data_IF_920384740264
#
_entry.id   IF_920384740264
#
_cell.length_a   1.000
_cell.length_b   1.000
_cell.length_c   1.000
_cell.angle_alpha   90.00
_cell.angle_beta   90.00
_cell.angle_gamma   90.00
#
_symmetry.space_group_name_H-M   'P 1'
#
loop_
_entity.id
_entity.type
_entity.pdbx_description
1 polymer ?
#
# COMPACT_ATOMS: atom_id res chain seq x y z
N UNK A 1 -8.35 -12.46 -0.80
CA UNK A 1 -7.89 -10.90 -0.96
C UNK A 1 -8.49 -10.87 -2.35
N UNK A 2 -8.94 -9.40 -2.56
CA UNK A 2 -9.03 -9.06 -3.83
C UNK A 2 -7.89 -7.98 -4.23
N UNK A 3 -7.62 -7.91 -5.36
CA UNK A 3 -6.18 -6.70 -6.03
C UNK A 3 -6.80 -5.15 -6.57
N UNK A 4 -6.37 -4.52 -5.53
CA UNK A 4 -7.38 -3.02 -5.39
C UNK A 4 -6.20 -2.28 -6.62
N UNK A 5 -5.02 -2.35 -6.93
CA UNK A 5 -4.34 -1.64 -7.56
C UNK A 5 -3.00 -2.82 -8.06
N UNK A 6 -2.06 -2.50 -9.29
CA UNK A 6 -0.74 -2.71 -9.02
C UNK A 6 -0.62 -1.69 -10.69
N UNK A 7 0.83 -1.65 -10.29
CA UNK A 7 1.44 -0.48 -10.96
C UNK A 7 3.27 -1.29 -11.34
N UNK A 8 3.59 -0.81 -13.01
CA UNK A 8 5.10 -0.60 -12.66
C UNK A 8 5.75 0.34 -12.14
N UNK A 9 7.17 -0.26 -10.98
CA UNK A 9 7.49 1.25 -10.39
C UNK A 9 8.64 2.05 -11.49
N UNK A 10 8.18 3.22 -11.13
CA UNK A 10 9.28 3.71 -12.26
C UNK A 10 10.76 3.58 -11.74
N UNK A 11 11.61 3.63 -13.22
CA UNK A 11 12.66 2.88 -13.21
C UNK A 11 13.99 3.98 -12.48
N UNK A 12 13.39 4.93 -12.49
CA UNK A 12 14.47 6.27 -11.74
C UNK A 12 14.26 5.84 -9.97
N UNK A 13 13.15 4.99 -9.76
CA UNK A 13 13.06 5.47 -7.97
C UNK A 13 14.29 4.56 -8.02
N UNK A 14 14.36 4.95 -6.69
CA UNK A 14 15.46 4.23 -5.92
C UNK A 14 15.46 2.85 -5.00
N UNK A 15 16.04 1.84 -4.90
CA UNK A 15 15.84 0.42 -4.84
C UNK A 15 15.31 -0.63 -5.31
N UNK A 16 13.74 0.17 -6.14
CA UNK A 16 13.00 -0.67 -6.52
C UNK A 16 12.36 -0.24 -7.90
N UNK A 17 12.93 0.52 -8.72
CA UNK A 17 13.10 1.00 -10.06
C UNK A 17 12.36 -0.36 -10.99
N UNK A 18 11.66 -0.38 -11.87
CA UNK A 18 11.69 -1.55 -12.79
C UNK A 18 10.71 -2.73 -12.20
N UNK A 19 10.02 -2.51 -10.73
CA UNK A 19 9.24 -3.78 -10.08
C UNK A 19 8.36 -3.31 -10.65
N UNK A 20 7.13 -4.53 -10.02
CA UNK A 20 5.99 -4.20 -10.14
C UNK A 20 4.98 -4.33 -8.62
N UNK A 21 4.79 -3.31 -8.19
CA UNK A 21 3.68 -3.10 -7.24
C UNK A 21 2.52 -4.05 -7.46
N UNK A 22 2.06 -4.91 -6.13
CA UNK A 22 0.38 -5.22 -6.36
C UNK A 22 0.10 -5.27 -4.73
N UNK A 23 -0.92 -4.57 -4.51
CA UNK A 23 -1.68 -3.89 -3.47
C UNK A 23 -3.12 -4.89 -3.20
N UNK A 24 -3.31 -5.35 -2.29
CA UNK A 24 -4.48 -7.10 -1.88
C UNK A 24 -5.01 -6.13 -0.92
N UNK A 25 -6.00 -6.62 -1.11
CA UNK A 25 -6.67 -6.64 0.60
C UNK A 25 -8.31 -7.35 0.29
N UNK A 26 -8.70 -7.31 2.06
CA UNK A 26 -9.55 -8.51 2.24
C UNK A 26 -11.14 -7.61 1.68
N UNK A 27 -12.16 -7.99 1.12
CA UNK A 27 -13.09 -6.66 0.84
C UNK A 27 -14.55 -6.81 2.11
N UNK A 28 -14.29 -7.85 2.75
CA UNK A 28 -14.97 -7.88 4.42
C UNK A 28 -14.16 -7.11 5.40
N UNK A 29 -12.56 -6.65 5.52
CA UNK A 29 -12.32 -6.17 6.48
C UNK A 29 -11.47 -4.26 6.18
N UNK A 30 -11.68 -3.50 6.89
CA UNK A 30 -11.20 -2.07 6.46
C UNK A 30 -10.28 -1.21 7.63
N UNK A 31 -10.10 -2.25 8.83
CA UNK A 31 -9.38 -1.75 9.43
C UNK A 31 -7.95 -0.99 8.83
N UNK A 32 -7.48 -0.13 9.98
CA UNK A 32 -6.04 0.06 9.46
C UNK A 32 -4.81 -0.92 10.22
N UNK A 33 -3.51 -0.91 9.23
CA UNK A 33 -2.53 -2.20 10.28
C UNK A 33 -2.06 -1.67 11.50
N UNK A 34 -1.96 -2.35 12.31
CA UNK A 34 -1.38 -1.94 13.60
C UNK A 34 0.14 -2.65 13.75
N UNK A 35 1.57 -1.99 13.69
CA UNK A 35 2.43 -2.25 13.84
C UNK A 35 2.88 -3.36 15.16
N UNK A 36 3.10 -4.36 15.13
CA UNK A 36 3.74 -5.41 15.92
C UNK A 36 5.33 -5.47 15.71
N UNK A 37 5.81 -4.78 16.89
CA UNK A 37 7.17 -4.52 17.12
C UNK A 37 8.01 -5.48 18.14
N UNK A 38 9.01 -6.24 17.87
CA UNK A 38 10.14 -6.55 18.58
C UNK A 38 11.29 -5.72 18.92
N UNK A 39 12.09 -5.56 19.80
CA UNK A 39 13.46 -5.12 19.68
C UNK A 39 13.57 -3.77 18.62
N UNK A 40 12.44 -3.43 18.55
CA UNK A 40 12.45 -1.82 17.52
C UNK A 40 11.90 -2.41 16.16
N UNK A 41 11.79 -2.98 16.05
CA UNK A 41 11.34 -3.85 14.52
C UNK A 41 10.24 -4.28 14.11
N UNK A 42 9.84 -4.71 12.80
CA UNK A 42 8.46 -4.84 12.88
C UNK A 42 8.82 -6.87 13.12
N UNK A 43 7.76 -7.16 13.39
CA UNK A 43 8.18 -8.79 13.97
C UNK A 43 8.31 -9.79 12.43
N UNK A 44 9.03 -10.71 12.27
CA UNK A 44 9.09 -11.25 11.74
C UNK A 44 8.03 -11.91 11.46
N UNK A 45 8.12 -12.18 9.35
CA UNK A 45 7.15 -12.54 8.73
C UNK A 45 5.59 -11.35 8.71
N UNK A 46 5.43 -10.49 9.45
CA UNK A 46 4.53 -9.57 9.52
C UNK A 46 3.66 -9.12 8.24
N UNK A 47 3.78 -9.34 7.46
CA UNK A 47 3.34 -8.96 6.17
C UNK A 47 2.26 -10.98 6.09
N UNK A 48 2.35 -11.97 6.62
CA UNK A 48 1.82 -12.90 6.93
C UNK A 48 1.11 -12.91 8.32
N UNK A 49 0.87 -11.96 9.50
CA UNK A 49 1.07 -12.00 10.43
C UNK A 49 -0.98 -12.01 10.59
N UNK A 50 -1.11 -12.08 11.45
CA UNK A 50 -2.99 -12.28 11.72
C UNK A 50 -2.57 -10.52 12.35
N UNK A 51 -3.88 -10.14 12.01
CA UNK A 51 -4.47 -8.17 12.56
C UNK A 51 -5.22 -8.59 13.45
N UNK A 52 -5.14 -8.46 14.58
CA UNK A 52 -6.21 -8.50 15.57
C UNK A 52 -7.43 -7.55 15.50
N UNK A 53 -8.77 -7.96 15.28
CA UNK A 53 -9.19 -8.91 15.88
C UNK A 53 -9.28 -10.36 14.64
N UNK A 54 -8.58 -10.19 13.68
CA UNK A 54 -8.57 -11.01 12.47
C UNK A 54 -7.90 -12.21 12.69
N UNK A 55 -8.01 -13.59 12.63
CA UNK A 55 -7.49 -14.62 12.57
C UNK A 55 -6.60 -14.67 11.42
N UNK A 56 -6.25 -14.10 10.44
CA UNK A 56 -5.70 -14.33 9.52
C UNK A 56 -5.63 -12.49 8.83
N UNK A 57 -4.18 -12.56 7.97
CA UNK A 57 -4.00 -10.71 7.47
C UNK A 57 -5.02 -10.49 6.75
N UNK A 58 -5.34 -9.64 6.68
CA UNK A 58 -6.85 -9.22 5.72
C UNK A 58 -5.91 -8.31 4.78
N UNK A 59 -4.67 -7.51 4.70
CA UNK A 59 -3.84 -7.29 3.31
C UNK A 59 -2.65 -7.40 3.23
N UNK A 60 -2.13 -7.69 2.01
CA UNK A 60 -1.18 -8.08 1.14
C UNK A 60 -0.25 -6.82 0.56
N UNK A 61 1.01 -6.59 0.49
CA UNK A 61 1.40 -5.55 -0.69
C UNK A 61 2.50 -6.57 -1.10
N UNK A 62 3.10 -6.78 -2.57
CA UNK A 62 3.97 -7.49 -2.76
C UNK A 62 4.82 -6.57 -3.89
N UNK A 63 6.06 -6.73 -3.90
CA UNK A 63 7.00 -6.24 -5.22
C UNK A 63 7.89 -6.60 -5.14
N UNK A 64 6.84 -7.65 -6.59
CA UNK A 64 7.72 -8.61 -7.60
C UNK A 64 9.09 -7.66 -8.85
N UNK A 65 9.89 -8.71 -9.27
CA UNK A 65 11.15 -8.61 -10.00
C UNK A 65 11.04 -8.98 -10.87
N UNK A 66 11.18 -8.89 -12.39
CA UNK A 66 11.38 -9.25 -13.72
C UNK A 66 10.56 -10.16 -13.64
N UNK A 67 8.91 -10.25 -13.46
CA UNK A 67 8.27 -11.63 -13.68
C UNK A 67 7.32 -10.84 -15.13
N UNK A 68 7.36 -11.86 -15.89
CA UNK A 68 6.54 -11.97 -16.89
C UNK A 68 4.82 -12.13 -16.26
N UNK A 69 4.56 -10.76 -16.17
CA UNK A 69 3.18 -10.50 -15.46
C UNK A 69 2.28 -11.97 -16.38
N UNK A 70 1.71 -13.04 -15.08
CA UNK A 70 0.86 -13.36 -16.36
C UNK A 70 -0.42 -12.60 -16.82
N UNK A 71 -1.07 -12.84 -17.74
CA UNK A 71 -1.80 -11.55 -18.46
C UNK A 71 -2.94 -10.92 -17.38
N UNK A 72 -2.96 -10.47 -17.35
CA UNK A 72 -4.06 -9.19 -16.13
C UNK A 72 -4.95 -10.11 -15.80
N UNK A 73 -5.26 -10.71 -15.21
CA UNK A 73 -7.08 -11.12 -15.25
C UNK A 73 -7.35 -10.09 -14.40
N UNK A 74 -8.73 -9.92 -14.86
CA UNK A 74 -9.38 -8.73 -14.24
C UNK A 74 -9.69 -9.11 -12.36
N UNK A 75 -9.62 -7.94 -11.68
CA UNK A 75 -10.18 -8.73 -10.21
C UNK A 75 -11.72 -9.22 -10.06
N UNK A 76 -12.46 -10.19 -9.73
CA UNK A 76 -13.72 -9.48 -10.06
C UNK A 76 -14.37 -9.19 -8.95
N UNK A 77 -13.72 -8.47 -8.12
CA UNK A 77 -14.38 -7.67 -7.13
C UNK A 77 -14.08 -6.40 -7.42
N UNK A 78 -13.50 -5.78 -8.37
CA UNK A 78 -13.34 -4.03 -8.25
C UNK A 78 -13.17 -3.82 -9.61
N UNK A 79 -13.78 -2.94 -9.95
CA UNK A 79 -13.91 -2.47 -11.31
C UNK A 79 -12.68 -2.19 -11.59
N UNK A 80 -12.07 -2.66 -12.78
CA UNK A 80 -10.47 -2.30 -13.30
C UNK A 80 -10.77 -0.72 -14.07
N UNK A 81 -9.51 -0.19 -13.61
CA UNK A 81 -9.55 1.31 -14.39
C UNK A 81 -8.06 1.45 -14.69
N UNK A 82 -7.81 1.54 -15.87
CA UNK A 82 -6.22 2.00 -16.26
C UNK A 82 -5.87 2.86 -15.34
N UNK A 83 -4.89 2.80 -14.89
CA UNK A 83 -4.03 3.67 -14.25
C UNK A 83 -3.31 4.24 -14.67
N UNK A 84 -3.13 5.88 -15.11
CA UNK A 84 -1.67 6.82 -15.97
C UNK A 84 -0.77 7.37 -15.22
N UNK A 85 0.22 7.02 -14.93
CA UNK A 85 1.48 7.35 -14.17
C UNK A 85 1.54 8.67 -15.01
N UNK A 86 2.08 10.10 -14.45
CA UNK A 86 2.74 10.88 -15.13
C UNK A 86 3.71 11.51 -14.43
N UNK A 87 4.53 11.77 -15.09
CA UNK A 87 6.11 12.78 -14.27
C UNK A 87 5.52 13.99 -13.53
N UNK A 88 5.99 14.58 -12.38
CA UNK A 88 5.81 15.53 -11.58
C UNK A 88 7.18 15.64 -10.64
N UNK A 89 7.52 17.16 -10.54
CA UNK A 89 8.28 17.59 -10.07
C UNK A 89 7.67 17.74 -8.47
N UNK A 90 7.91 16.65 -7.52
CA UNK A 90 7.01 16.84 -6.62
C UNK A 90 8.41 17.68 -5.53
N UNK A 91 7.90 18.70 -5.26
CA UNK A 91 8.68 19.86 -4.38
C UNK A 91 8.17 19.88 -2.70
N UNK A 92 9.02 19.86 -1.86
CA UNK A 92 8.08 19.56 -0.83
C UNK A 92 7.90 21.10 -0.27
N UNK A 93 6.61 21.32 0.55
CA UNK A 93 6.53 22.66 1.31
C UNK A 93 7.96 22.78 2.11
N UNK A 94 7.84 23.83 2.78
CA UNK A 94 8.68 24.22 3.67
C UNK A 94 8.74 23.25 5.37
N UNK A 95 7.53 22.41 5.46
CA UNK A 95 7.84 21.51 6.35
C UNK A 95 8.50 20.03 5.79
N UNK A 96 8.58 20.11 4.63
CA UNK A 96 9.21 18.89 3.90
C UNK A 96 8.43 17.55 3.54
N UNK A 97 6.73 18.43 3.27
CA UNK A 97 5.74 17.25 2.92
C UNK A 97 5.74 17.60 1.43
N UNK A 98 5.25 16.39 0.71
CA UNK A 98 5.16 16.48 -0.87
C UNK A 98 3.83 16.66 -0.92
N UNK A 99 3.29 16.82 -2.43
CA UNK A 99 1.98 17.01 -2.66
C UNK A 99 1.14 15.93 -2.17
N UNK A 100 0.06 16.40 -1.87
CA UNK A 100 -0.59 15.06 -1.04
C UNK A 100 -1.89 14.33 -2.34
N UNK A 101 -1.35 13.88 -3.07
CA UNK A 101 -1.49 12.97 -4.58
C UNK A 101 -1.61 11.65 -4.29
N UNK A 102 -2.21 10.19 -5.48
CA UNK A 102 -1.55 9.07 -5.42
C UNK A 102 -0.40 9.63 -5.97
N UNK A 103 0.75 8.40 -5.79
CA UNK A 103 2.46 9.01 -6.18
C UNK A 103 2.98 7.71 -5.58
N UNK A 104 3.96 7.65 -6.97
CA UNK A 104 5.00 6.42 -6.57
C UNK A 104 6.36 7.85 -6.39
N UNK A 105 7.05 7.19 -5.67
CA UNK A 105 8.58 8.47 -5.40
C UNK A 105 8.31 9.41 -4.84
N UNK A 106 9.00 10.61 -4.73
CA UNK A 106 9.06 11.57 -4.58
C UNK A 106 8.85 12.09 -2.46
N UNK A 107 8.94 12.68 -2.32
CA UNK A 107 8.58 13.11 -0.85
C UNK A 107 7.23 12.71 0.27
N UNK A 108 7.10 11.77 0.65
CA UNK A 108 5.48 11.39 1.47
C UNK A 108 4.97 12.99 1.81
N UNK A 109 3.98 12.94 1.70
CA UNK A 109 2.91 13.99 2.25
C UNK A 109 2.38 13.39 3.62
N UNK A 110 3.30 13.61 4.46
CA UNK A 110 2.65 12.79 5.83
C UNK A 110 1.48 13.77 6.37
N UNK A 111 0.39 12.77 6.84
CA UNK A 111 -0.78 13.85 7.23
C UNK A 111 -0.95 13.66 8.59
N UNK A 112 0.43 13.16 8.98
CA UNK A 112 0.46 13.38 10.67
C UNK A 112 1.71 13.13 11.19
N UNK A 113 3.02 13.12 11.86
CA UNK A 113 4.49 12.92 12.37
C UNK A 113 4.73 11.78 11.39
N UNK A 114 5.88 11.85 10.87
CA UNK A 114 6.53 10.66 9.92
C UNK A 114 6.62 9.81 10.79
N UNK A 115 6.46 8.37 10.42
CA UNK A 115 6.40 7.03 11.01
C UNK A 115 7.50 6.28 10.23
N UNK A 116 8.88 6.02 10.95
CA UNK A 116 9.83 5.09 10.48
C UNK A 116 9.65 3.68 10.87
N UNK A 117 10.14 2.52 10.35
CA UNK A 117 10.14 1.77 10.65
C UNK A 117 11.65 0.40 10.22
N UNK A 118 11.29 -0.34 11.10
CA UNK A 118 12.95 -1.22 10.23
C UNK A 118 12.27 -2.58 10.47
N UNK A 119 12.59 -3.18 9.27
CA UNK A 119 11.89 -4.34 8.82
C UNK A 119 12.56 -5.39 9.75
N UNK A 120 11.94 -6.58 9.66
CA UNK A 120 12.49 -7.79 10.71
C UNK A 120 14.05 -8.70 10.27
N UNK A 121 14.15 -7.88 9.29
CA UNK A 121 15.89 -8.36 8.39
C UNK A 121 16.89 -7.31 9.00
N UNK A 122 17.11 -6.14 9.99
CA UNK A 122 16.82 -5.30 10.08
C UNK A 122 17.37 -3.83 9.27
N UNK A 123 16.63 -3.89 8.23
CA UNK A 123 16.92 -3.17 7.29
C UNK A 123 15.84 -1.75 7.35
N UNK A 124 16.00 -0.40 7.39
CA UNK A 124 14.97 0.69 7.39
C UNK A 124 14.28 0.47 6.07
N UNK A 125 12.88 1.10 6.31
CA UNK A 125 12.44 0.37 5.36
C UNK A 125 12.25 1.82 5.07
N UNK A 126 12.11 1.90 3.45
CA UNK A 126 11.74 3.23 2.17
C UNK A 126 10.75 3.04 1.98
N UNK A 127 9.96 4.59 1.80
CA UNK A 127 8.83 5.00 1.15
C UNK A 127 8.85 4.70 -0.48
N UNK A 128 7.75 3.92 -1.11
CA UNK A 128 7.69 3.54 -2.02
C UNK A 128 6.34 4.63 -2.82
N UNK A 129 5.32 4.38 -2.31
CA UNK A 129 3.67 5.16 -2.74
C UNK A 129 2.88 5.60 -1.99
N UNK A 130 2.45 6.53 -2.36
CA UNK A 130 0.97 7.10 -1.28
C UNK A 130 -0.40 7.02 -1.97
N UNK A 131 -1.10 6.56 -1.34
CA UNK A 131 -2.84 6.62 -1.84
C UNK A 131 -3.05 7.56 -1.06
N UNK A 132 -3.64 8.76 -1.56
CA UNK A 132 -4.57 9.89 -0.89
C UNK A 132 -5.64 9.22 0.12
N UNK A 133 -5.78 9.96 1.55
CA UNK A 133 -7.02 9.84 2.00
C UNK A 133 -8.66 9.67 1.22
N UNK A 134 -9.20 9.13 1.66
CA UNK A 134 -10.87 9.14 0.72
C UNK A 134 -10.75 8.45 -0.50
N UNK A 135 -9.41 7.88 -1.04
CA UNK A 135 -9.45 7.30 -1.99
C UNK A 135 -10.06 6.22 -2.51
N UNK A 136 -11.11 5.59 -3.11
CA UNK A 136 -12.40 4.91 -3.48
C UNK A 136 -12.14 3.97 -4.45
N UNK A 137 -12.22 3.17 -4.77
CA UNK A 137 -12.10 1.72 -5.87
C UNK A 137 -13.52 1.28 -6.14
N UNK A 138 -13.81 1.39 -7.17
CA UNK A 138 -15.11 0.72 -7.37
C UNK A 138 -15.45 -0.79 -7.89
N UNK A 139 -16.36 -0.86 -7.33
CA UNK A 139 -17.43 -2.64 -7.13
C UNK A 139 -17.76 -2.58 -8.12
N UNK A 140 -17.36 -3.99 -8.60
CA UNK A 140 -18.81 -4.83 -9.50
C UNK A 140 -20.42 -5.22 -8.80
N UNK A 141 -21.47 -4.54 -9.31
CA UNK A 141 -22.64 -4.92 -8.68
C UNK A 141 -22.48 -6.10 -8.31
N UNK A 142 -23.12 -6.35 -6.93
CA UNK A 142 -23.59 -7.42 -6.17
C UNK A 142 -22.20 -7.84 -4.97
N UNK A 143 -21.32 -7.17 -5.20
CA UNK A 143 -20.18 -7.68 -4.38
C UNK A 143 -20.97 -7.36 -2.93
N UNK A 144 -19.94 -7.45 -1.40
CA UNK A 144 -20.55 -7.41 -0.15
C UNK A 144 -20.18 -5.89 0.24
N UNK A 145 -21.17 -5.36 1.22
CA UNK A 145 -20.22 -3.77 1.63
C UNK A 145 -19.62 -3.94 2.18
N UNK A 146 -18.69 -2.89 2.02
CA UNK A 146 -17.01 -3.14 2.90
C UNK A 146 -17.54 -2.33 4.23
N UNK A 147 -17.15 -2.27 5.37
CA UNK A 147 -17.63 -1.73 6.66
C UNK A 147 -16.76 -0.65 6.37
N UNK A 148 -17.74 0.71 6.92
CA UNK A 148 -16.81 1.74 6.67
C UNK A 148 -16.49 2.31 5.39
N UNK A 149 -16.80 1.98 4.38
CA UNK A 149 -17.13 2.60 2.66
C UNK A 149 -17.53 3.81 3.16
N UNK A 150 -17.53 4.43 1.95
CA UNK A 150 -18.39 5.73 1.46
C UNK A 150 -19.08 5.56 1.19
N UNK A 151 -19.57 4.27 0.22
CA UNK A 151 -21.12 3.67 -0.38
C UNK A 151 -20.62 2.03 -0.69
N UNK A 152 -21.91 1.84 -0.94
CA UNK A 152 -21.91 0.52 -0.91
C UNK A 152 -21.61 -0.56 -2.09
N UNK A 153 -21.35 0.57 -3.15
CA UNK A 153 -20.53 0.60 -4.31
C UNK A 153 -19.26 0.65 -4.91
N UNK A 154 -18.04 1.45 -3.31
CA UNK A 154 -16.98 1.35 -3.78
C UNK A 154 -16.29 1.00 -1.87
N UNK A 155 -15.27 0.02 -2.59
CA UNK A 155 -14.47 -0.14 -1.60
C UNK A 155 -13.22 0.98 -0.90
N UNK A 156 -12.62 1.27 -0.03
CA UNK A 156 -11.60 2.03 0.82
C UNK A 156 -10.48 1.15 0.56
N UNK A 157 -9.57 1.86 1.08
CA UNK A 157 -7.93 1.71 2.04
C UNK A 157 -7.92 2.11 3.13
N UNK A 158 -7.44 1.11 4.35
CA UNK A 158 -7.43 1.29 5.47
C UNK A 158 -7.73 2.07 5.73
N UNK A 159 -9.40 2.25 6.05
CA UNK A 159 -10.87 3.09 6.62
C UNK A 159 -10.64 4.15 6.11
N UNK A 160 -10.20 4.25 4.66
CA UNK A 160 -9.94 5.63 3.90
C UNK A 160 -8.70 6.42 4.56
N UNK A 161 -8.17 5.96 5.14
CA UNK A 161 -6.96 6.93 5.60
C UNK A 161 -5.79 7.14 4.65
N UNK A 162 -5.00 8.18 4.88
CA UNK A 162 -3.95 8.32 3.72
C UNK A 162 -2.70 7.11 4.12
N UNK A 163 -2.65 6.60 3.08
CA UNK A 163 -1.42 5.45 3.00
C UNK A 163 -0.18 5.78 2.92
N UNK A 164 0.71 4.78 3.11
CA UNK A 164 2.19 5.15 2.33
C UNK A 164 2.84 3.93 3.02
N UNK A 165 3.24 3.45 1.75
CA UNK A 165 3.79 2.07 1.48
C UNK A 165 5.51 2.03 1.52
N UNK A 166 5.66 1.73 3.16
CA UNK A 166 7.50 1.26 3.34
C UNK A 166 8.03 -0.02 2.95
N UNK A 167 8.82 -0.13 2.09
CA UNK A 167 9.10 -1.86 1.75
C UNK A 167 10.84 -1.47 1.99
N UNK A 168 11.08 -2.62 2.40
CA UNK A 168 12.49 -3.16 2.96
C UNK A 168 13.20 -3.84 1.27
N UNK A 169 14.69 -2.19 1.57
CA UNK A 169 15.50 -1.95 0.48
C UNK A 169 16.35 -3.10 0.61
N UNK A 170 16.72 -3.98 1.07
CA UNK A 170 17.54 -5.32 1.52
C UNK A 170 16.62 -6.32 0.90
N UNK A 171 15.19 -6.05 0.83
CA UNK A 171 13.94 -7.39 -0.25
C UNK A 171 14.33 -8.84 0.18
N UNK A 172 14.09 -8.66 1.76
CA UNK A 172 14.28 -10.23 2.83
C UNK A 172 13.05 -10.92 1.92
N UNK A 173 11.59 -10.37 1.96
CA UNK A 173 10.48 -11.19 1.02
C UNK A 173 9.68 -10.28 0.25
N UNK A 174 9.28 -10.97 -0.80
CA UNK A 174 8.73 -10.10 -1.87
C UNK A 174 7.39 -9.04 -1.44
N UNK A 175 7.07 -9.42 0.03
CA UNK A 175 5.96 -9.01 0.95
C UNK A 175 6.55 -8.08 2.08
N UNK A 176 7.53 -7.73 2.19
CA UNK A 176 8.64 -7.09 3.16
C UNK A 176 8.04 -5.39 3.19
N UNK A 177 6.75 -5.47 2.70
CA UNK A 177 6.11 -3.86 3.00
C UNK A 177 5.32 -3.22 3.44
N UNK A 178 5.39 -2.33 4.57
CA UNK A 178 4.56 -1.96 5.90
C UNK A 178 3.55 -0.70 5.13
N UNK A 179 2.22 -0.96 5.11
CA UNK A 179 1.42 0.07 5.26
C UNK A 179 1.34 0.76 6.27
N UNK A 180 1.79 2.07 5.98
CA UNK A 180 1.49 3.17 7.41
C UNK A 180 0.29 3.87 7.34
N UNK A 181 -0.84 3.86 7.99
CA UNK A 181 -2.45 4.48 7.88
C UNK A 181 -2.29 6.28 8.47
N UNK A 182 -2.65 7.36 8.07
CA UNK A 182 -2.64 8.08 8.94
C UNK A 182 -3.76 9.10 8.50
N UNK A 183 -4.70 9.70 9.52
CA UNK A 183 -5.94 10.43 9.57
C UNK A 183 -5.68 11.90 9.92
#
# INVERSE_FOLDING_TARGET
MALFFQLDIPLDLQHFGGDHLLVFRCRAHNDASEPRLADGRLMPRYWDAPEPPYPRPFWRVLIQRHVVLPAAEAEPSVCARPLTLHPLADTPNPHGLGSQTFKIGGAPSWAQNPEQYTCACGADLVYICQVPEGMQFAVHPGQPEQPYSVGADTYSLFLGNEVYLLACPGRCDPAAVWPVNQN
#
